data_IF_586081889537
#
_entry.id   IF_586081889537
#
_cell.length_a   1.000
_cell.length_b   1.000
_cell.length_c   1.000
_cell.angle_alpha   90.00
_cell.angle_beta   90.00
_cell.angle_gamma   90.00
#
_symmetry.space_group_name_H-M   'P 1'
#
loop_
_entity.id
_entity.type
_entity.pdbx_description
1 polymer ?
#
# COMPACT_ATOMS: atom_id res chain seq x y z
N UNK A 1 -5.87 -17.10 8.83
CA UNK A 1 -4.38 -16.15 8.94
C UNK A 1 -4.42 -15.24 10.96
N UNK A 2 -3.27 -15.95 11.63
CA UNK A 2 -3.30 -15.46 12.59
C UNK A 2 -2.29 -13.73 12.45
N UNK A 3 -2.10 -13.29 13.76
CA UNK A 3 -1.45 -11.88 14.09
C UNK A 3 0.04 -12.04 13.35
N UNK A 4 0.65 -13.42 13.89
CA UNK A 4 1.81 -13.63 13.78
C UNK A 4 2.45 -13.95 12.89
N UNK A 5 1.38 -14.56 11.64
CA UNK A 5 2.13 -14.51 10.00
C UNK A 5 2.70 -13.34 9.47
N UNK A 6 2.74 -12.17 9.89
CA UNK A 6 2.77 -11.04 9.31
C UNK A 6 4.56 -10.89 9.79
N UNK A 7 4.83 -11.85 10.58
CA UNK A 7 6.55 -11.24 10.49
C UNK A 7 7.86 -11.95 9.91
N UNK A 8 6.92 -12.63 8.95
CA UNK A 8 7.77 -13.70 7.81
C UNK A 8 8.31 -12.56 6.90
N UNK A 9 9.50 -12.68 6.22
CA UNK A 9 9.98 -10.98 4.99
C UNK A 9 10.04 -12.00 4.18
N UNK A 10 9.40 -13.17 3.67
CA UNK A 10 9.00 -12.92 2.10
C UNK A 10 7.76 -12.36 1.35
N UNK A 11 7.13 -11.77 2.54
CA UNK A 11 5.45 -11.14 2.01
C UNK A 11 5.93 -9.95 2.56
N UNK A 12 6.22 -8.53 2.02
CA UNK A 12 6.09 -7.29 2.80
C UNK A 12 4.86 -6.76 2.35
N UNK A 13 3.74 -7.04 2.89
CA UNK A 13 2.58 -6.24 2.67
C UNK A 13 2.45 -4.61 2.51
N UNK A 14 3.26 -4.20 3.00
CA UNK A 14 3.73 -2.80 3.23
C UNK A 14 3.93 -2.40 1.73
N UNK A 15 4.67 -2.93 0.67
CA UNK A 15 5.25 -2.78 -0.10
C UNK A 15 3.76 -2.82 -1.52
N UNK A 16 2.97 -3.07 -0.88
CA UNK A 16 1.44 -3.00 -1.53
C UNK A 16 1.09 -1.27 -1.14
N UNK A 17 1.86 -0.59 -1.36
CA UNK A 17 1.65 1.09 -1.73
C UNK A 17 1.68 1.41 -3.09
N UNK A 18 0.84 2.25 -3.44
CA UNK A 18 0.98 3.09 -5.06
C UNK A 18 1.42 4.33 -4.89
N UNK A 19 2.31 4.49 -5.69
CA UNK A 19 2.73 5.94 -5.56
C UNK A 19 2.18 7.11 -7.04
N UNK A 20 1.12 8.37 -6.56
CA UNK A 20 0.80 8.75 -7.82
C UNK A 20 1.46 10.02 -7.50
N UNK A 21 2.21 10.47 -8.18
CA UNK A 21 2.85 12.03 -8.34
C UNK A 21 3.71 11.73 -6.64
N UNK A 22 3.23 12.83 -6.01
CA UNK A 22 3.96 13.16 -4.39
C UNK A 22 2.96 12.41 -3.53
N UNK A 23 1.88 11.34 -3.81
CA UNK A 23 0.59 10.61 -2.79
C UNK A 23 1.00 9.38 -2.98
N UNK A 24 1.28 8.70 -1.59
CA UNK A 24 1.70 7.17 -1.29
C UNK A 24 0.01 7.08 -0.79
N UNK A 25 -0.85 6.47 -1.70
CA UNK A 25 -1.89 5.36 -1.11
C UNK A 25 -1.41 3.76 -0.68
N UNK A 26 -1.70 3.55 0.19
CA UNK A 26 -1.05 2.91 1.41
C UNK A 26 -2.41 1.78 2.18
N UNK A 27 -2.09 0.95 2.37
CA UNK A 27 -3.02 0.14 3.53
C UNK A 27 -2.77 0.37 5.07
N UNK A 28 -3.79 0.69 5.43
CA UNK A 28 -4.28 1.58 7.05
C UNK A 28 -3.83 0.46 7.61
N UNK A 29 -3.58 -0.76 7.65
CA UNK A 29 -3.01 -1.72 8.71
C UNK A 29 -1.55 -1.26 8.70
N UNK A 30 -0.74 -0.82 8.31
CA UNK A 30 0.49 -0.11 8.43
C UNK A 30 0.98 0.84 8.71
N UNK A 31 0.63 1.31 10.03
CA UNK A 31 0.52 2.55 10.69
C UNK A 31 2.16 3.23 10.34
N UNK A 32 3.41 2.24 11.01
CA UNK A 32 4.48 2.23 10.86
C UNK A 32 4.78 2.66 9.74
N UNK A 33 4.44 2.37 8.68
CA UNK A 33 4.80 2.51 6.96
C UNK A 33 4.24 3.79 7.11
N UNK A 34 3.40 4.21 7.39
CA UNK A 34 2.60 5.67 7.07
C UNK A 34 3.51 6.78 7.36
N UNK A 35 3.54 6.59 8.51
CA UNK A 35 4.77 7.34 9.76
C UNK A 35 5.95 7.55 9.32
N UNK A 36 6.49 6.87 8.60
CA UNK A 36 8.27 6.85 7.89
C UNK A 36 7.84 7.28 6.81
N UNK A 37 7.06 7.03 6.06
CA UNK A 37 6.40 8.15 4.20
C UNK A 37 6.26 9.72 4.79
N UNK A 38 5.44 9.85 6.05
CA UNK A 38 4.92 11.22 6.26
C UNK A 38 6.37 12.00 6.77
N UNK A 39 7.16 11.40 7.59
CA UNK A 39 8.51 12.20 8.01
C UNK A 39 9.16 12.27 7.02
N UNK A 40 9.28 11.66 5.44
CA UNK A 40 9.86 11.76 4.50
C UNK A 40 9.14 12.84 3.26
N UNK A 41 8.28 13.54 3.91
CA UNK A 41 7.67 14.18 3.51
C UNK A 41 6.75 13.91 2.35
N UNK A 42 6.16 12.89 2.20
CA UNK A 42 5.35 11.92 1.25
C UNK A 42 3.65 12.29 2.30
N UNK A 43 3.17 12.85 0.78
CA UNK A 43 1.70 12.48 1.48
C UNK A 43 1.03 11.46 0.95
N UNK A 44 0.95 10.73 2.37
CA UNK A 44 -0.27 9.33 2.77
C UNK A 44 -1.56 9.51 2.55
N UNK A 45 -1.68 8.71 1.77
CA UNK A 45 -3.38 8.57 2.00
C UNK A 45 -3.27 7.04 2.40
N UNK A 46 -3.60 7.01 3.71
CA UNK A 46 -4.04 5.35 4.08
C UNK A 46 -5.42 4.85 3.81
N UNK A 47 -5.57 4.04 3.18
CA UNK A 47 -6.93 3.39 3.21
C UNK A 47 -7.24 1.92 3.89
N UNK A 48 -8.84 1.96 3.99
CA UNK A 48 -9.23 0.52 4.38
C UNK A 48 -8.97 -0.55 3.16
N UNK A 49 -8.37 -1.75 3.46
CA UNK A 49 -8.07 -3.02 2.22
C UNK A 49 -8.10 -4.41 2.95
N UNK A 50 -8.56 -4.84 4.15
CA UNK A 50 -8.40 -5.49 5.23
C UNK A 50 -9.25 -6.67 4.21
N UNK A 51 -10.57 -6.00 3.51
CA UNK A 51 -10.38 -7.62 2.79
C UNK A 51 -10.27 -8.38 1.72
N UNK A 52 -9.30 -7.26 0.53
CA UNK A 52 -8.59 -7.35 -0.28
C UNK A 52 -7.59 -8.28 0.03
N UNK A 53 -6.67 -7.80 1.54
CA UNK A 53 -5.95 -8.42 2.32
C UNK A 53 -5.98 -9.95 2.30
N UNK A 54 -7.48 -10.21 2.62
CA UNK A 54 -7.91 -11.73 3.16
C UNK A 54 -7.01 -13.06 2.21
N UNK A 55 -7.21 -11.54 1.11
CA UNK A 55 -7.12 -12.85 -0.69
C UNK A 55 -5.90 -12.47 -1.20
N UNK A 56 -4.61 -11.87 -0.10
CA UNK A 56 -3.35 -11.64 -0.55
C UNK A 56 -3.39 -10.50 -1.58
N UNK A 57 -4.04 -9.97 -1.77
CA UNK A 57 -4.23 -8.28 -2.57
C UNK A 57 -4.17 -7.11 -1.93
N UNK A 58 -3.96 -6.09 -2.31
CA UNK A 58 -3.01 -4.94 -2.37
C UNK A 58 -3.26 -3.64 -3.16
N UNK A 59 -2.94 -1.91 -2.87
CA UNK A 59 -3.47 -1.27 -3.55
C UNK A 59 -2.68 -0.99 -5.04
N UNK A 60 -1.38 -2.09 -4.87
CA UNK A 60 -0.50 -1.95 -6.54
C UNK A 60 -0.93 -2.75 -6.94
N UNK A 61 -1.03 -3.99 -6.72
CA UNK A 61 -1.65 -5.54 -7.76
C UNK A 61 -3.16 -5.07 -7.73
N UNK A 62 -4.17 -4.53 -7.13
CA UNK A 62 -5.81 -3.89 -7.98
C UNK A 62 -5.51 -2.83 -8.80
N UNK A 63 -4.78 -2.38 -9.18
CA UNK A 63 -4.59 -0.89 -9.74
C UNK A 63 -4.17 -1.16 -11.37
N UNK A 64 -4.23 -0.48 -11.98
CA UNK A 64 -3.61 -0.64 -13.80
C UNK A 64 -3.80 1.09 -13.83
N UNK A 65 -2.48 1.34 -14.19
CA UNK A 65 -2.18 2.57 -14.62
C UNK A 65 -1.67 3.10 -15.77
N UNK A 66 -2.64 4.00 -16.01
CA UNK A 66 -2.65 4.52 -17.54
C UNK A 66 -1.75 5.99 -17.87
N UNK A 67 -1.14 6.14 -18.58
CA UNK A 67 -0.76 7.47 -19.19
C UNK A 67 -1.40 7.97 -20.19
N UNK A 68 -2.08 9.03 -19.92
CA UNK A 68 -2.58 9.71 -21.12
C UNK A 68 -1.59 10.05 -22.17
N UNK A 69 -0.99 9.46 -23.14
CA UNK A 69 -0.84 10.16 -24.53
C UNK A 69 -2.00 9.82 -25.45
N UNK A 70 -3.34 9.93 -25.48
CA UNK A 70 -4.37 9.95 -26.47
C UNK A 70 -3.88 10.49 -27.50
N UNK A 71 -3.44 9.48 -28.80
CA UNK A 71 -3.60 10.05 -29.75
C UNK A 71 -4.85 9.03 -30.78
#
# INVERSE_FOLDING_TARGET
>A
MTKDEWRTPAFAPAANALLLNNVVILPASFPKTCARLEKRRFRVRAIDVSELQKAEAGVTCCSLIFNSKAR
#
